data_IF_168980262938
#
_entry.id   IF_168980262938
#
_cell.length_a   1.000
_cell.length_b   1.000
_cell.length_c   1.000
_cell.angle_alpha   90.00
_cell.angle_beta   90.00
_cell.angle_gamma   90.00
#
_symmetry.space_group_name_H-M   'P 1'
#
loop_
_entity.id
_entity.type
_entity.pdbx_description
1 polymer ?
#
# COMPACT_ATOMS: atom_id res chain seq x y z
N UNK A 1 25.95 -31.30 4.66
CA UNK A 1 25.34 -29.51 5.19
C UNK A 1 25.46 -29.06 3.87
N UNK A 2 23.76 -28.88 3.63
CA UNK A 2 23.57 -28.04 2.65
C UNK A 2 22.79 -27.14 2.82
N UNK A 3 23.36 -25.61 2.70
CA UNK A 3 22.43 -23.85 3.40
C UNK A 3 21.50 -23.99 2.02
N UNK A 4 20.58 -24.17 2.44
CA UNK A 4 19.48 -23.97 1.29
C UNK A 4 19.03 -22.75 1.52
N UNK A 5 19.60 -21.47 0.01
CA UNK A 5 19.45 -20.23 0.09
C UNK A 5 17.90 -20.28 -0.82
N UNK A 6 17.21 -20.35 -0.70
CA UNK A 6 15.67 -20.71 -1.19
C UNK A 6 14.29 -19.13 -0.58
N UNK A 7 14.71 -19.30 0.15
CA UNK A 7 13.43 -18.05 1.26
C UNK A 7 13.36 -16.71 1.29
N UNK A 8 13.98 -15.71 0.34
CA UNK A 8 14.28 -14.86 0.21
C UNK A 8 13.34 -14.00 -0.22
N UNK A 9 12.51 -14.53 -1.50
CA UNK A 9 11.63 -13.99 -2.37
C UNK A 9 10.33 -14.03 -2.23
N UNK A 10 9.88 -14.80 -1.70
CA UNK A 10 8.62 -15.07 -1.00
C UNK A 10 7.94 -14.41 0.02
N UNK A 11 8.89 -14.04 1.44
CA UNK A 11 8.81 -13.27 2.47
C UNK A 11 8.23 -11.52 2.23
N UNK A 12 8.88 -11.29 1.25
CA UNK A 12 8.76 -9.56 1.01
C UNK A 12 7.52 -9.74 0.03
N UNK A 13 6.77 -10.39 -0.60
CA UNK A 13 5.89 -10.67 -1.29
C UNK A 13 4.64 -10.77 -0.36
N UNK A 14 4.74 -12.10 0.07
CA UNK A 14 3.62 -12.57 1.55
C UNK A 14 3.70 -11.01 2.33
N UNK A 15 4.45 -10.62 2.55
CA UNK A 15 4.81 -9.16 3.82
C UNK A 15 3.74 -8.49 2.85
N UNK A 16 3.52 -7.36 1.09
CA UNK A 16 2.92 -6.60 1.06
C UNK A 16 1.56 -7.55 0.82
N UNK A 17 1.43 -8.23 0.26
CA UNK A 17 0.18 -8.86 0.73
C UNK A 17 -0.61 -9.07 1.84
N UNK A 18 -0.26 -9.41 2.94
CA UNK A 18 -0.81 -8.78 4.28
C UNK A 18 -1.02 -7.82 4.38
N UNK A 19 -0.01 -6.28 4.18
CA UNK A 19 -0.18 -5.17 4.58
C UNK A 19 -1.42 -4.57 3.63
N UNK A 20 -1.12 -4.82 2.53
CA UNK A 20 -2.44 -4.33 1.40
C UNK A 20 -3.78 -5.15 2.34
N UNK A 21 -3.94 -6.20 2.46
CA UNK A 21 -5.05 -6.58 3.47
C UNK A 21 -5.45 -5.80 4.91
N UNK A 22 -4.21 -5.69 6.00
CA UNK A 22 -4.23 -4.90 6.59
C UNK A 22 -5.16 -4.14 6.63
N UNK A 23 -3.75 -2.87 5.98
CA UNK A 23 -4.75 -1.25 5.11
C UNK A 23 -6.16 -1.48 4.60
N UNK A 24 -6.59 -2.64 3.83
CA UNK A 24 -8.04 -2.34 3.21
C UNK A 24 -8.97 -2.61 4.37
N UNK A 25 -9.11 -3.63 5.40
CA UNK A 25 -9.43 -3.73 6.65
C UNK A 25 -10.16 -2.56 7.53
N UNK A 26 -8.79 -2.13 7.67
CA UNK A 26 -9.09 -0.73 8.07
C UNK A 26 -9.63 0.71 7.45
N UNK A 27 -9.27 0.42 6.47
CA UNK A 27 -10.02 1.38 5.20
C UNK A 27 -9.47 2.85 5.44
N UNK A 28 -8.19 3.52 5.97
CA UNK A 28 -7.53 4.03 6.38
C UNK A 28 -5.78 3.21 6.06
N UNK A 29 -5.01 5.16 6.22
CA UNK A 29 -3.47 4.53 6.21
C UNK A 29 -3.22 4.30 7.89
N UNK A 30 -2.08 3.35 7.60
CA UNK A 30 -1.85 2.41 9.01
C UNK A 30 0.01 2.91 9.48
N UNK A 31 0.04 3.14 10.17
CA UNK A 31 1.44 3.32 10.81
C UNK A 31 2.06 1.98 10.80
N UNK A 32 3.50 1.44 10.52
CA UNK A 32 4.06 0.65 10.36
C UNK A 32 4.32 -0.20 12.04
N UNK A 33 4.11 0.01 13.14
CA UNK A 33 3.71 -0.58 14.32
C UNK A 33 2.24 -1.54 14.29
N UNK A 34 1.10 -0.54 13.45
CA UNK A 34 -0.52 -1.26 13.09
C UNK A 34 0.00 -2.45 12.28
N UNK A 35 0.61 -2.41 11.21
CA UNK A 35 0.91 -3.45 10.08
C UNK A 35 1.68 -4.41 10.93
N UNK A 36 2.84 -4.63 11.75
CA UNK A 36 3.64 -5.57 12.69
C UNK A 36 2.41 -6.01 13.32
N UNK A 37 1.69 -5.59 13.99
CA UNK A 37 1.05 -5.70 15.02
C UNK A 37 -0.32 -6.95 14.40
N UNK A 38 -1.05 -6.65 12.92
CA UNK A 38 -1.92 -7.21 12.43
C UNK A 38 -1.15 -8.40 11.80
N UNK A 39 0.10 -8.26 11.77
CA UNK A 39 0.59 -9.65 11.12
C UNK A 39 1.00 -10.27 12.72
N UNK A 40 1.15 -10.17 13.60
CA UNK A 40 1.93 -10.40 14.64
C UNK A 40 0.23 -11.45 15.18
N UNK A 41 -1.12 -11.07 14.84
CA UNK A 41 -2.16 -11.60 15.15
C UNK A 41 -2.41 -12.93 14.21
N UNK A 42 -2.18 -12.32 12.74
CA UNK A 42 -2.66 -12.86 11.33
C UNK A 42 -1.73 -13.61 10.96
N UNK A 43 -0.94 -13.52 10.98
CA UNK A 43 0.18 -14.15 10.17
C UNK A 43 1.26 -14.69 11.23
N UNK A 44 1.36 -14.99 12.66
CA UNK A 44 2.45 -15.03 13.52
C UNK A 44 3.96 -15.47 13.25
N UNK A 45 3.79 -16.60 11.96
CA UNK A 45 4.99 -17.21 11.53
C UNK A 45 5.91 -16.26 10.56
N UNK A 46 4.97 -15.41 9.48
CA UNK A 46 5.84 -14.07 8.84
C UNK A 46 5.68 -13.15 10.03
N UNK A 47 5.66 -13.13 10.96
CA UNK A 47 6.02 -11.63 11.83
C UNK A 47 7.22 -12.18 12.33
N UNK A 48 7.50 -13.73 12.73
CA UNK A 48 8.97 -14.01 13.28
C UNK A 48 9.97 -14.01 11.89
N UNK A 49 9.69 -14.42 11.26
CA UNK A 49 10.23 -14.46 9.81
C UNK A 49 10.89 -12.55 9.40
N UNK A 50 10.27 -12.04 9.43
CA UNK A 50 10.66 -10.40 9.08
C UNK A 50 11.21 -10.13 10.12
N UNK A 51 10.65 -10.25 11.60
CA UNK A 51 11.80 -9.81 12.87
C UNK A 51 13.08 -10.21 12.77
N UNK A 52 13.14 -11.09 12.26
CA UNK A 52 14.79 -11.84 12.48
C UNK A 52 15.62 -11.36 11.45
N UNK A 53 15.15 -10.77 10.44
CA UNK A 53 15.72 -9.68 9.17
C UNK A 53 16.13 -8.70 9.81
N UNK A 54 14.94 -7.70 10.17
CA UNK A 54 15.54 -6.40 10.74
C UNK A 54 14.60 -5.71 11.52
N UNK A 55 15.07 -4.85 12.18
CA UNK A 55 13.75 -4.00 12.82
C UNK A 55 13.11 -3.62 12.19
N UNK A 56 13.66 -2.62 11.07
CA UNK A 56 12.97 -2.21 10.37
C UNK A 56 12.82 -2.42 8.75
N UNK A 57 12.45 -4.29 8.37
CA UNK A 57 12.76 -4.75 7.32
C UNK A 57 11.19 -4.29 6.75
N UNK A 58 10.08 -4.40 7.68
CA UNK A 58 8.54 -3.82 6.92
C UNK A 58 9.08 -2.42 6.87
N UNK A 59 9.11 -1.41 6.83
CA UNK A 59 8.93 -0.33 6.89
C UNK A 59 10.18 -0.02 5.31
N UNK A 60 11.47 -0.95 4.87
CA UNK A 60 12.17 -0.95 4.38
C UNK A 60 11.40 -1.53 2.71
N UNK A 61 10.73 -2.80 3.29
CA UNK A 61 9.82 -3.23 1.85
C UNK A 61 8.68 -2.36 0.87
N UNK A 62 7.44 -1.55 2.32
CA UNK A 62 6.92 -1.01 1.89
C UNK A 62 7.10 0.56 1.34
N UNK A 63 8.72 1.21 1.74
CA UNK A 63 9.31 2.20 0.80
C UNK A 63 9.64 1.82 -0.18
N UNK A 64 10.20 0.71 -0.70
CA UNK A 64 10.97 -0.04 -1.93
C UNK A 64 10.06 0.19 -3.01
N UNK A 65 8.66 -1.00 -2.40
CA UNK A 65 7.71 -1.46 -3.34
C UNK A 65 6.98 0.09 -4.33
N UNK A 66 6.81 -0.23 -5.39
CA UNK A 66 6.13 0.97 -6.28
C UNK A 66 5.32 1.80 -5.22
N UNK A 67 5.11 2.89 -5.84
CA UNK A 67 4.44 3.86 -5.11
C UNK A 67 3.40 4.23 -6.21
N UNK A 68 2.57 3.36 -6.94
CA UNK A 68 1.27 2.70 -7.23
C UNK A 68 0.81 1.26 -6.90
N UNK A 69 1.57 1.09 -5.56
CA UNK A 69 0.83 0.07 -4.74
C UNK A 69 0.54 0.58 -3.26
N UNK A 70 2.02 1.51 -2.63
CA UNK A 70 2.23 1.88 -1.30
C UNK A 70 2.36 3.16 -1.63
N UNK A 71 1.41 4.31 -1.10
CA UNK A 71 1.89 5.87 -0.94
C UNK A 71 1.78 5.86 0.53
N UNK A 72 2.44 7.12 0.88
CA UNK A 72 2.91 7.92 1.86
C UNK A 72 1.75 8.68 2.23
N UNK A 73 1.70 8.48 3.38
CA UNK A 73 0.33 9.86 4.61
C UNK A 73 0.82 10.21 5.62
N UNK A 74 0.39 11.17 6.09
CA UNK A 74 0.16 12.51 7.08
C UNK A 74 -1.13 12.49 7.80
N UNK A 75 -1.56 12.30 8.87
CA UNK A 75 -2.52 12.90 9.30
C UNK A 75 -2.81 14.69 8.78
N UNK A 76 -3.68 15.14 8.82
CA UNK A 76 -4.09 16.25 8.42
C UNK A 76 -4.04 17.22 10.08
N UNK A 77 -4.51 16.44 11.06
CA UNK A 77 -4.89 16.97 12.19
C UNK A 77 -3.81 15.89 13.43
N UNK A 78 -2.78 16.69 14.33
CA UNK A 78 -2.59 15.51 15.11
C UNK A 78 -3.29 14.61 16.04
N UNK A 79 -2.50 13.29 16.06
CA UNK A 79 -3.23 12.40 17.05
C UNK A 79 -2.70 12.53 17.98
N UNK A 80 -3.38 12.24 18.93
CA UNK A 80 -3.18 11.72 20.35
C UNK A 80 -1.95 10.92 20.59
N UNK A 81 -0.79 11.55 21.32
CA UNK A 81 0.30 10.56 21.58
C UNK A 81 0.94 10.25 19.97
N UNK A 82 0.79 10.67 19.02
CA UNK A 82 1.54 9.98 17.69
C UNK A 82 2.29 11.26 17.26
N UNK A 83 3.55 10.88 17.12
CA UNK A 83 4.85 11.75 16.83
C UNK A 83 4.39 12.49 15.22
N UNK A 84 3.98 13.80 14.89
CA UNK A 84 3.95 14.37 14.03
C UNK A 84 4.93 14.37 12.31
N UNK A 85 6.38 13.20 13.06
CA UNK A 85 6.90 13.04 12.04
C UNK A 85 6.46 11.54 11.87
N UNK A 86 5.76 10.92 12.25
CA UNK A 86 5.14 9.61 11.88
C UNK A 86 4.78 9.88 10.21
N UNK A 87 5.16 8.77 9.86
CA UNK A 87 4.44 7.94 8.39
C UNK A 87 3.76 6.64 8.48
N UNK A 88 2.19 6.92 7.70
CA UNK A 88 1.30 6.17 7.39
C UNK A 88 1.74 5.61 6.55
N UNK A 89 1.26 4.21 6.19
CA UNK A 89 1.42 3.70 4.10
C UNK A 89 -0.11 3.61 4.17
N UNK A 90 -0.57 3.93 3.28
CA UNK A 90 -1.91 3.46 2.27
C UNK A 90 -1.63 2.95 1.08
N UNK A 91 -3.02 2.61 0.15
CA UNK A 91 -2.87 2.13 -1.24
C UNK A 91 -2.83 3.01 -1.56
N UNK A 92 -2.33 2.94 -3.10
CA UNK A 92 -2.16 4.46 -3.90
C UNK A 92 -3.47 4.57 -4.64
N UNK A 93 -4.20 3.76 -4.64
CA UNK A 93 -5.66 4.03 -5.48
C UNK A 93 -6.40 4.15 -4.13
N UNK A 94 -6.15 4.40 -2.96
CA UNK A 94 -7.08 4.66 -1.68
C UNK A 94 -8.15 5.85 -1.46
N UNK A 95 -9.03 5.60 -1.55
CA UNK A 95 -9.81 7.07 -0.97
C UNK A 95 -10.57 7.49 0.12
N UNK A 96 -9.24 7.60 0.21
CA UNK A 96 -8.85 8.06 2.10
C UNK A 96 -9.56 9.78 2.36
N UNK A 97 -10.31 9.68 3.78
CA UNK A 97 -10.90 11.02 3.50
C UNK A 97 -9.24 12.21 4.01
N UNK A 98 -9.48 13.20 2.91
CA UNK A 98 -8.69 14.32 2.45
C UNK A 98 -8.77 14.62 3.90
N UNK A 99 -9.40 15.21 4.35
CA UNK A 99 -9.74 16.16 5.82
C UNK A 99 -9.01 15.59 6.60
N UNK A 100 -8.78 13.73 6.74
CA UNK A 100 -8.30 13.55 7.56
C UNK A 100 -6.33 12.67 7.33
N UNK A 101 -6.80 12.60 6.26
CA UNK A 101 -5.22 12.50 5.55
C UNK A 101 -4.51 13.10 4.24
N UNK A 102 -3.41 13.13 4.71
CA UNK A 102 -3.00 14.56 3.52
C UNK A 102 -1.70 12.88 2.78
N UNK A 103 -1.86 12.43 1.53
CA UNK A 103 -0.84 11.87 0.55
C UNK A 103 0.15 12.50 0.53
N UNK A 104 1.35 11.69 0.90
CA UNK A 104 2.95 12.99 0.95
C UNK A 104 3.36 12.52 -0.27
N UNK A 105 3.64 13.43 -1.33
CA UNK A 105 4.21 13.66 -2.73
C UNK A 105 5.57 13.81 -2.58
N UNK A 106 6.78 13.56 -3.26
CA UNK A 106 8.11 13.86 -3.42
C UNK A 106 7.97 14.55 -4.11
N UNK A 107 8.18 16.16 -4.22
CA UNK A 107 8.00 17.29 -5.04
C UNK A 107 8.38 17.41 -6.34
N UNK A 108 8.84 15.90 -7.12
CA UNK A 108 9.49 15.65 -8.05
C UNK A 108 8.32 15.46 -9.27
N UNK A 109 7.08 14.97 -8.80
CA UNK A 109 6.01 14.92 -10.06
C UNK A 109 5.19 15.71 -10.20
N UNK A 110 4.70 15.72 -11.23
CA UNK A 110 4.05 17.04 -12.26
C UNK A 110 2.98 16.91 -11.19
N UNK A 111 2.26 17.73 -10.73
CA UNK A 111 0.90 17.86 -10.04
C UNK A 111 0.01 18.15 -11.52
N UNK A 112 -1.58 17.01 -10.77
CA UNK A 112 -2.49 16.87 -11.92
C UNK A 112 -3.26 18.27 -11.60
N UNK A 113 -3.53 19.11 -12.88
CA UNK A 113 -4.46 20.46 -12.97
C UNK A 113 -5.61 19.67 -11.78
N UNK A 114 -5.45 20.67 -10.78
CA UNK A 114 -6.69 21.23 -10.28
C UNK A 114 -7.76 21.95 -10.89
N UNK A 115 -8.90 20.73 -11.13
CA UNK A 115 -9.96 21.54 -11.60
C UNK A 115 -10.58 21.80 -10.22
N UNK A 116 -10.61 22.96 -9.98
CA UNK A 116 -11.73 23.79 -9.49
C UNK A 116 -12.55 24.78 -10.02
N UNK A 117 -13.90 24.36 -10.63
CA UNK A 117 -14.79 24.90 -9.98
C UNK A 117 -16.15 24.42 -10.39
N UNK A 118 -17.23 23.96 -9.44
CA UNK A 118 -18.57 24.15 -9.80
C UNK A 118 -18.73 25.57 -9.17
N UNK A 119 -19.59 25.77 -9.69
CA UNK A 119 -21.62 25.53 -8.75
C UNK A 119 -22.45 25.60 -10.49
N UNK A 120 -23.68 24.41 -10.48
CA UNK A 120 -24.72 24.76 -10.92
C UNK A 120 -25.43 25.76 -10.54
N UNK A 121 -26.44 26.50 -11.62
CA UNK A 121 -27.58 25.20 -11.33
C UNK A 121 -28.58 25.21 -12.73
N UNK A 122 -29.54 24.12 -12.90
CA UNK A 122 -30.46 24.27 -13.74
C UNK A 122 -30.97 24.12 -15.42
N UNK A 123 -31.49 24.04 -15.94
CA UNK A 123 -32.86 22.89 -15.99
C UNK A 123 -32.81 22.06 -17.25
N UNK A 124 -33.70 21.12 -17.57
CA UNK A 124 -34.72 20.61 -18.21
C UNK A 124 -34.39 20.11 -19.87
N UNK A 125 -34.72 18.83 -20.64
CA UNK A 125 -35.56 18.02 -20.01
C UNK A 125 -35.52 16.44 -21.38
N UNK A 126 -35.83 15.38 -20.23
CA UNK A 126 -36.26 13.95 -20.93
C UNK A 126 -36.12 13.81 -22.36
N UNK A 127 -35.65 12.43 -22.77
CA UNK A 127 -36.66 11.21 -23.02
C UNK A 127 -35.65 9.48 -23.04
N UNK A 128 -36.36 9.20 -22.65
CA UNK A 128 -36.07 7.59 -22.46
C UNK A 128 -36.24 6.84 -23.78
N UNK A 129 -35.09 5.80 -24.02
CA UNK A 129 -35.34 4.44 -24.51
C UNK A 129 -34.43 3.51 -23.57
N UNK A 130 -34.61 2.69 -23.09
CA UNK A 130 -34.12 1.10 -22.54
C UNK A 130 -35.24 0.10 -23.16
N UNK A 131 -35.06 -0.91 -23.66
CA UNK A 131 -33.57 -1.76 -22.93
C UNK A 131 -33.05 -2.98 -24.20
N UNK A 132 -31.91 -3.51 -23.42
CA UNK A 132 -31.78 -4.78 -23.67
C UNK A 132 -30.75 -5.47 -22.73
N UNK A 133 -31.01 -6.22 -22.54
CA UNK A 133 -30.30 -6.92 -21.27
C UNK A 133 -29.22 -8.12 -22.06
N UNK A 134 -27.88 -8.18 -21.94
CA UNK A 134 -26.70 -9.09 -21.90
C UNK A 134 -25.54 -8.90 -21.04
N UNK A 135 -25.92 -10.06 -19.79
CA UNK A 135 -24.86 -10.73 -19.16
C UNK A 135 -23.32 -10.17 -19.05
N UNK A 136 -22.82 -9.85 -17.97
CA UNK A 136 -21.88 -9.63 -17.85
C UNK A 136 -21.26 -9.80 -15.80
N UNK A 137 -21.91 -10.84 -15.78
CA UNK A 137 -20.60 -11.85 -14.78
C UNK A 137 -19.77 -11.99 -15.16
N UNK A 138 -18.32 -12.10 -14.29
CA UNK A 138 -16.87 -12.87 -14.93
C UNK A 138 -15.82 -11.75 -15.12
N UNK A 139 -15.86 -10.81 -14.94
CA UNK A 139 -14.47 -10.17 -14.93
C UNK A 139 -13.82 -9.54 -13.82
N UNK A 140 -14.68 -9.94 -12.58
CA UNK A 140 -13.56 -9.64 -11.67
C UNK A 140 -12.29 -10.51 -11.31
N UNK A 141 -12.91 -11.81 -11.65
CA UNK A 141 -11.49 -12.62 -11.20
C UNK A 141 -10.33 -12.65 -11.96
N UNK A 142 -9.93 -11.62 -13.19
CA UNK A 142 -8.82 -11.93 -14.10
C UNK A 142 -7.87 -11.24 -13.97
N UNK A 143 -8.91 -9.67 -13.52
CA UNK A 143 -7.81 -8.85 -12.50
C UNK A 143 -6.56 -8.81 -11.73
N UNK A 144 -6.90 -10.07 -10.70
CA UNK A 144 -6.40 -10.81 -9.72
C UNK A 144 -5.41 -11.31 -9.96
N UNK A 145 -5.68 -12.17 -10.87
CA UNK A 145 -4.46 -13.03 -11.40
C UNK A 145 -3.74 -12.71 -12.33
N UNK A 146 -3.61 -11.52 -12.97
CA UNK A 146 -2.73 -10.79 -13.42
C UNK A 146 -1.95 -9.99 -12.84
N UNK A 147 -2.13 -9.34 -11.82
CA UNK A 147 -1.14 -9.25 -10.56
C UNK A 147 -0.26 -9.36 -10.38
N UNK A 148 -0.49 -10.62 -10.18
CA UNK A 148 0.56 -11.97 -9.65
C UNK A 148 1.51 -11.70 -10.65
N UNK A 149 1.56 -12.03 -11.65
CA UNK A 149 2.51 -12.33 -13.06
C UNK A 149 3.52 -10.98 -13.05
N UNK A 150 3.15 -9.69 -12.38
CA UNK A 150 4.21 -8.63 -12.67
C UNK A 150 5.38 -8.25 -11.28
N UNK A 151 4.80 -9.33 -10.45
CA UNK A 151 5.91 -8.88 -9.13
C UNK A 151 6.91 -10.04 -9.02
N UNK A 152 7.15 -10.72 -10.51
CA UNK A 152 8.74 -11.70 -10.23
C UNK A 152 9.79 -10.82 -11.17
N UNK A 153 9.89 -9.98 -11.22
CA UNK A 153 10.99 -9.22 -12.60
C UNK A 153 11.77 -8.25 -11.18
N UNK A 154 11.55 -7.89 -10.04
CA UNK A 154 12.38 -6.98 -9.39
C UNK A 154 13.15 -7.76 -7.76
N UNK A 155 14.23 -8.19 -7.85
CA UNK A 155 14.83 -7.95 -6.68
C UNK A 155 16.58 -8.78 -6.90
N UNK A 156 17.63 -7.58 -7.49
CA UNK A 156 19.12 -8.24 -7.10
C UNK A 156 19.44 -8.15 -5.73
N UNK A 157 19.41 -9.99 -5.38
CA UNK A 157 19.96 -9.84 -4.25
C UNK A 157 21.11 -9.14 -3.10
N UNK A 158 21.76 -7.93 -3.68
CA UNK A 158 22.96 -6.86 -3.54
C UNK A 158 23.06 -5.95 -2.51
N UNK A 159 21.49 -5.28 -2.70
CA UNK A 159 21.42 -3.62 -2.07
C UNK A 159 21.08 -4.16 -0.54
N UNK A 160 20.74 -4.62 -0.17
CA UNK A 160 20.31 -5.08 1.49
C UNK A 160 21.93 -5.46 2.15
N UNK A 161 22.99 -6.03 2.11
CA UNK A 161 23.86 -6.22 2.46
C UNK A 161 25.05 -5.44 2.75
N UNK A 162 24.82 -4.39 2.60
CA UNK A 162 25.72 -2.95 2.59
C UNK A 162 25.68 -2.30 3.70
N UNK A 163 25.01 -2.14 4.59
CA UNK A 163 24.27 -1.18 5.60
C UNK A 163 25.19 -1.86 6.93
N UNK A 164 25.97 -1.60 6.81
CA UNK A 164 26.89 -1.59 7.95
C UNK A 164 26.60 -0.54 8.65
N UNK A 165 25.55 -0.25 10.03
CA UNK A 165 25.18 0.46 10.91
C UNK A 165 26.29 0.27 12.18
N UNK A 166 27.05 0.97 12.43
CA UNK A 166 27.91 1.29 13.32
C UNK A 166 27.24 1.90 14.15
N UNK A 167 26.61 1.28 15.36
CA UNK A 167 26.27 2.62 16.58
C UNK A 167 27.62 3.03 17.18
N UNK A 168 27.77 3.46 18.08
CA UNK A 168 28.57 3.92 18.96
C UNK A 168 28.41 3.36 20.58
#
# INVERSE_FOLDING_TARGET
>A
MSSSKQNGSHTSAKLRERAMQAITEAKRPLAAAEIESSLRINDHHLFKEISAKCGDYLRVILSLTHSDVFSKYKPTKPIHRIDRRAIFFGLADGDYDPEQWKRVTSKNAPSPPEKESSPKPESKIVTQIVPNDTDKEDMRSKEIIAFNSLFNCIEDENVISNWNFNFP
#
